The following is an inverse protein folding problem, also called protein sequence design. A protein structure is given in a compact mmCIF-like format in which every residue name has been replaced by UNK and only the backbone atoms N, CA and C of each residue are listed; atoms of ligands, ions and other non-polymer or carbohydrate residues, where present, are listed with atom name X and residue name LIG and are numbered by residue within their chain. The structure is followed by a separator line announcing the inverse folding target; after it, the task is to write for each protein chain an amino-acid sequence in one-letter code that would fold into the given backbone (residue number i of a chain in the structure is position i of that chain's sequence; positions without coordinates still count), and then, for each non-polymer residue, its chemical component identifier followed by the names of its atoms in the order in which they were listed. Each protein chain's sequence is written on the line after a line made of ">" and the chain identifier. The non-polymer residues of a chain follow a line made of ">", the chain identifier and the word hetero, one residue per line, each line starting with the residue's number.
data_IF_738050646966
#
_entry.id   IF_738050646966
#
_cell.length_a   1.000
_cell.length_b   1.000
_cell.length_c   1.000
_cell.angle_alpha   90.00
_cell.angle_beta   90.00
_cell.angle_gamma   90.00
#
_symmetry.space_group_name_H-M   'P 1'
#
loop_
_entity.id
_entity.type
_entity.pdbx_description
1 polymer ?
#
# COMPACT_ATOMS: atom_id res chain seq x y z
N UNK A 1 -13.12 12.48 5.63
CA UNK A 1 -12.35 12.25 4.68
C UNK A 1 -12.17 11.10 4.26
N UNK A 2 -12.57 10.49 3.22
CA UNK A 2 -11.89 9.14 2.68
C UNK A 2 -10.74 9.29 1.93
N UNK A 3 -9.93 9.09 2.58
CA UNK A 3 -7.95 8.91 2.19
C UNK A 3 -8.62 8.55 0.80
N UNK A 4 -8.67 8.33 -0.30
CA UNK A 4 -8.75 8.53 -1.81
C UNK A 4 -7.57 8.41 -2.74
N UNK A 5 -6.66 8.09 -2.01
CA UNK A 5 -5.53 7.61 -2.67
C UNK A 5 -6.14 6.47 -3.60
N UNK A 6 -5.71 5.65 -4.87
CA UNK A 6 -5.72 4.29 -5.18
C UNK A 6 -4.78 3.26 -4.44
N UNK A 7 -4.01 3.85 -3.47
CA UNK A 7 -3.53 2.54 -2.61
C UNK A 7 -3.31 3.27 -0.71
N UNK A 8 -4.26 2.71 0.16
CA UNK A 8 -3.91 2.78 1.24
C UNK A 8 -3.28 2.35 2.15
N UNK A 9 -3.52 2.17 3.44
CA UNK A 9 -2.12 1.76 4.36
C UNK A 9 -3.25 0.22 4.96
N UNK A 10 -4.13 0.37 5.09
CA UNK A 10 -5.48 -0.64 5.03
C UNK A 10 -4.75 -1.91 4.17
N UNK A 11 -4.97 -0.85 2.22
CA UNK A 11 -4.65 -2.45 1.40
C UNK A 11 -3.92 -2.79 0.73
N UNK A 12 -2.43 -2.12 1.69
CA UNK A 12 -0.78 -2.28 1.92
C UNK A 12 -0.98 -3.94 1.96
N UNK A 13 -0.93 -3.32 3.86
CA UNK A 13 -1.41 -4.73 5.05
C UNK A 13 -1.87 -5.47 4.86
N UNK A 14 -2.99 -5.72 3.77
CA UNK A 14 -3.43 -6.96 3.33
C UNK A 14 -2.72 -7.51 2.10
N UNK A 15 -2.07 -6.41 1.21
CA UNK A 15 -0.91 -7.20 0.15
C UNK A 15 0.02 -7.62 1.02
N UNK A 16 0.36 -7.08 1.99
CA UNK A 16 1.49 -7.62 2.83
C UNK A 16 1.20 -9.37 3.52
N UNK A 17 -0.10 -9.60 4.28
CA UNK A 17 -0.69 -10.71 4.81
C UNK A 17 -0.52 -11.51 3.57
N UNK A 18 -1.11 -11.50 2.58
CA UNK A 18 -1.21 -12.55 1.35
C UNK A 18 -0.04 -12.50 0.66
N UNK A 19 1.00 -12.07 0.64
CA UNK A 19 2.15 -12.15 0.56
C UNK A 19 3.17 -13.02 1.58
N UNK A 20 2.92 -12.75 3.20
CA UNK A 20 3.57 -13.52 4.04
C UNK A 20 2.70 -14.85 3.93
N UNK A 21 1.44 -14.78 3.73
CA UNK A 21 0.71 -16.16 3.89
C UNK A 21 0.75 -17.25 2.63
N UNK A 22 1.11 -16.64 1.69
CA UNK A 22 2.11 -17.51 0.29
C UNK A 22 3.19 -16.86 -0.16
N UNK A 23 4.14 -17.55 0.30
CA UNK A 23 5.46 -16.87 0.03
C UNK A 23 6.09 -17.49 -1.68
N UNK A 24 5.30 -18.31 -2.36
CA UNK A 24 5.72 -18.53 -3.49
C UNK A 24 4.35 -18.11 -4.59
N UNK A 25 3.56 -17.20 -4.04
CA UNK A 25 2.61 -16.12 -5.12
C UNK A 25 3.51 -15.34 -5.81
N UNK A 26 3.08 -14.76 -6.52
CA UNK A 26 3.51 -13.41 -8.06
C UNK A 26 3.86 -12.52 -6.85
N UNK A 27 2.98 -12.07 -5.90
CA UNK A 27 2.76 -11.14 -5.09
C UNK A 27 4.26 -11.17 -4.22
N UNK A 28 4.59 -11.96 -3.65
CA UNK A 28 5.51 -12.19 -2.57
C UNK A 28 6.86 -12.17 -3.40
N UNK A 29 6.93 -12.98 -4.80
CA UNK A 29 8.01 -12.95 -5.30
C UNK A 29 8.59 -11.92 -6.18
N UNK A 30 7.45 -10.86 -6.53
CA UNK A 30 7.68 -9.91 -7.32
C UNK A 30 8.28 -8.60 -6.45
N UNK A 31 7.81 -8.94 -5.21
CA UNK A 31 8.64 -7.66 -4.12
C UNK A 31 7.14 -6.56 -4.25
N UNK A 32 5.40 -6.73 -4.94
CA UNK A 32 4.74 -5.95 -5.26
C UNK A 32 4.43 -5.08 -3.88
N UNK A 33 4.32 -6.34 -2.77
CA UNK A 33 3.88 -5.31 -1.45
C UNK A 33 4.42 -4.61 -0.74
N UNK A 34 6.45 -4.33 -1.29
CA UNK A 34 6.94 -3.42 -0.97
C UNK A 34 6.64 -2.20 -1.56
N UNK A 35 6.29 -2.50 -3.16
CA UNK A 35 6.21 -1.45 -3.83
C UNK A 35 4.24 -0.75 -3.51
N UNK A 36 3.54 -1.49 -2.61
CA UNK A 36 2.19 -1.26 -2.32
C UNK A 36 2.24 -0.07 -0.90
N UNK A 37 3.36 -0.81 0.14
CA UNK A 37 3.85 0.24 0.96
C UNK A 37 4.26 1.87 1.03
N UNK A 38 5.42 1.24 -0.02
CA UNK A 38 5.82 2.90 -0.72
C UNK A 38 4.78 3.78 -1.28
N UNK A 39 3.81 3.05 -1.56
CA UNK A 39 2.41 3.53 -2.54
C UNK A 39 1.59 4.76 -1.25
N UNK A 40 1.11 3.31 -0.45
CA UNK A 40 0.70 3.73 0.97
C UNK A 40 1.14 5.07 1.58
N UNK A 41 2.51 5.20 1.75
CA UNK A 41 3.28 6.26 3.04
C UNK A 41 3.21 7.66 1.81
N UNK A 42 3.28 7.20 0.36
CA UNK A 42 3.55 8.48 -0.44
C UNK A 42 2.05 9.21 -0.99
N UNK A 43 0.54 8.75 -0.48
CA UNK A 43 -0.75 8.73 -0.25
C UNK A 43 -0.73 9.81 0.73
N UNK A 44 -0.90 9.08 1.45
CA UNK A 44 -0.67 9.36 3.42
C UNK A 44 -0.21 11.09 3.39
N UNK A 45 1.36 11.31 2.46
CA UNK A 45 2.15 12.10 2.52
C UNK A 45 1.30 13.54 1.72
N UNK A 46 0.78 12.77 0.20
CA UNK A 46 -0.10 14.24 -0.57
C UNK A 46 -1.01 14.92 -0.33
N UNK A 47 -1.60 14.12 1.11
CA UNK A 47 -3.34 14.79 1.74
C UNK A 47 -2.96 15.70 2.64
N UNK A 48 -1.75 16.03 3.19
CA UNK A 48 -1.43 17.56 3.68
C UNK A 48 -1.42 18.53 2.94
N UNK A 49 -0.92 18.72 1.73
CA UNK A 49 -1.29 19.88 1.14
C UNK A 49 -2.43 20.36 0.02
N UNK A 50 -3.52 19.86 0.45
CA UNK A 50 -4.91 20.89 0.23
C UNK A 50 -5.79 21.27 1.42
N UNK A 51 -5.05 22.02 2.03
CA UNK A 51 -5.63 22.83 3.06
C UNK A 51 -5.25 24.71 2.63
N UNK A 52 -5.81 25.42 2.19
CA UNK A 52 -5.24 27.03 1.75
C UNK A 52 -6.55 27.29 1.27
#
# INVERSE_FOLDING_TARGET
>A
MSKNGPMDHEAADRIAAAAERDPESDTAQSGFDDRAAAAADRNDDEDDWDDD
#
